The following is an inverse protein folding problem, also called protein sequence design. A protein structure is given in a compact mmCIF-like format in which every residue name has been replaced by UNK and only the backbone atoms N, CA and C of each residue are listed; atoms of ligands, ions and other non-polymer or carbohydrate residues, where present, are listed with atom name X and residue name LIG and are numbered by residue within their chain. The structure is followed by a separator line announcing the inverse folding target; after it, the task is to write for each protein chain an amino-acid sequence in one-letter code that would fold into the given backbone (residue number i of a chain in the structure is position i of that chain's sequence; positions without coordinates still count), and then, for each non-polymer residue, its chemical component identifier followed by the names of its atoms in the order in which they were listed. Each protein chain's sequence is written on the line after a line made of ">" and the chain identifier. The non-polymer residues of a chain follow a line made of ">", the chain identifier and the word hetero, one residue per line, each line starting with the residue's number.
data_IF_808855727892
#
_entry.id   IF_808855727892
#
_cell.length_a   1.000
_cell.length_b   1.000
_cell.length_c   1.000
_cell.angle_alpha   90.00
_cell.angle_beta   90.00
_cell.angle_gamma   90.00
#
_symmetry.space_group_name_H-M   'P 1'
#
loop_
_entity.id
_entity.type
_entity.pdbx_description
1 polymer ?
#
# COMPACT_ATOMS: atom_id res chain seq x y z
N UNK A 1 -10.15 23.42 17.78
CA UNK A 1 -10.50 21.82 16.86
C UNK A 1 -9.93 20.76 17.76
N UNK A 2 -11.32 19.44 17.99
CA UNK A 2 -11.41 18.57 19.46
C UNK A 2 -10.03 17.40 18.34
N UNK A 3 -9.75 16.40 19.37
CA UNK A 3 -9.02 15.74 18.98
C UNK A 3 -9.19 15.07 17.48
N UNK A 4 -10.94 14.88 17.85
CA UNK A 4 -11.45 13.60 16.54
C UNK A 4 -11.41 14.82 15.72
N UNK A 5 -11.86 15.87 15.36
CA UNK A 5 -11.56 16.98 14.41
C UNK A 5 -10.70 16.44 13.14
N UNK A 6 -9.07 16.68 13.81
CA UNK A 6 -8.03 15.94 13.44
C UNK A 6 -8.07 14.82 12.00
N UNK A 7 -9.14 13.64 12.43
CA UNK A 7 -9.36 13.09 11.82
C UNK A 7 -10.29 12.86 10.70
N UNK A 8 -10.80 14.38 9.93
CA UNK A 8 -11.52 14.99 9.15
C UNK A 8 -10.58 15.03 8.16
N UNK A 9 -10.91 14.24 7.12
CA UNK A 9 -10.71 14.39 5.42
C UNK A 9 -11.49 14.44 4.16
N UNK A 10 -12.50 14.48 4.76
CA UNK A 10 -13.75 15.78 3.78
C UNK A 10 -13.63 16.17 2.84
N UNK A 11 -14.19 15.95 1.72
CA UNK A 11 -14.14 17.06 0.66
C UNK A 11 -11.75 16.56 0.09
N UNK A 12 -11.09 15.94 1.11
CA UNK A 12 -9.93 15.64 0.45
C UNK A 12 -9.41 14.59 -0.87
N UNK A 13 -9.04 15.02 -1.56
CA UNK A 13 -8.57 14.18 -2.56
C UNK A 13 -8.11 12.99 -2.93
N UNK A 14 -8.02 11.69 -2.73
CA UNK A 14 -7.30 10.46 -2.50
C UNK A 14 -6.99 9.77 -3.72
N UNK A 15 -5.78 9.11 -3.68
CA UNK A 15 -5.59 8.22 -5.17
C UNK A 15 -4.97 7.04 -4.24
N UNK A 16 -5.63 5.65 -4.56
CA UNK A 16 -5.10 4.32 -4.47
C UNK A 16 -4.53 3.22 -4.88
N UNK A 17 -3.37 3.10 -5.29
CA UNK A 17 -2.69 2.20 -6.48
C UNK A 17 -2.73 0.77 -5.92
N UNK A 18 -3.26 -0.21 -6.70
CA UNK A 18 -3.77 -1.87 -6.53
C UNK A 18 -4.88 -1.73 -5.32
N UNK A 19 -5.96 -1.14 -5.89
CA UNK A 19 -7.01 -0.93 -5.27
C UNK A 19 -8.30 -1.63 -5.22
N UNK A 20 -8.25 -2.36 -6.95
CA UNK A 20 -9.47 -3.45 -7.02
C UNK A 20 -9.64 -4.58 -5.72
N UNK A 21 -8.95 -4.59 -4.66
CA UNK A 21 -8.67 -5.67 -3.94
C UNK A 21 -8.10 -5.41 -2.58
N UNK A 22 -8.30 -6.63 -1.59
CA UNK A 22 -7.05 -6.47 -0.77
C UNK A 22 -6.65 -5.29 -0.17
N UNK A 23 -5.56 -5.05 0.61
CA UNK A 23 -4.99 -4.07 1.64
C UNK A 23 -5.56 -2.29 0.87
N UNK A 24 -5.61 -2.69 -1.02
CA UNK A 24 -5.08 -1.03 -1.38
C UNK A 24 -7.22 -0.70 -1.72
N UNK A 25 -7.68 -2.33 -1.96
CA UNK A 25 -9.01 -1.75 -1.42
C UNK A 25 -10.30 -1.06 -0.33
N UNK A 26 -9.21 -1.76 1.05
CA UNK A 26 -9.48 -1.56 2.01
C UNK A 26 -8.89 -0.09 2.77
N UNK A 27 -7.77 0.56 1.78
CA UNK A 27 -7.32 1.78 1.82
C UNK A 27 -8.30 2.91 1.32
N UNK A 28 -8.96 2.43 -0.06
CA UNK A 28 -9.75 3.51 -1.02
C UNK A 28 -11.35 2.98 0.11
N UNK A 29 -11.68 2.47 0.66
CA UNK A 29 -12.57 2.61 1.13
C UNK A 29 -12.83 3.15 2.71
N UNK A 30 -11.69 3.15 3.45
CA UNK A 30 -11.53 3.72 4.41
C UNK A 30 -11.51 5.62 4.24
N UNK A 31 -10.77 5.11 2.75
CA UNK A 31 -11.28 7.15 2.75
C UNK A 31 -12.05 7.42 2.26
N UNK A 32 -12.81 6.37 1.43
CA UNK A 32 -14.58 6.68 0.52
C UNK A 32 -15.53 7.08 2.02
N UNK A 33 -15.45 6.31 2.75
CA UNK A 33 -15.92 6.35 4.76
C UNK A 33 -16.14 7.52 4.93
N UNK A 34 -14.59 8.24 4.92
CA UNK A 34 -14.28 9.20 6.00
C UNK A 34 -14.62 10.45 5.24
N UNK A 35 -15.30 10.24 3.39
CA UNK A 35 -15.93 11.18 2.97
C UNK A 35 -15.10 11.96 1.97
N UNK A 36 -13.86 11.32 1.64
CA UNK A 36 -12.77 11.58 0.14
C UNK A 36 -12.97 11.58 -0.65
N UNK A 37 -12.42 12.31 -1.77
CA UNK A 37 -12.62 12.19 -3.59
C UNK A 37 -12.08 10.59 -3.78
N UNK A 38 -12.43 9.59 -4.37
CA UNK A 38 -11.48 8.97 -4.00
C UNK A 38 -11.13 7.99 -5.49
N UNK A 39 -9.73 7.97 -6.17
CA UNK A 39 -9.85 7.34 -7.44
C UNK A 39 -9.32 5.54 -7.16
N UNK A 40 -9.76 4.90 -7.21
CA UNK A 40 -9.00 3.79 -7.23
C UNK A 40 -8.50 3.26 -8.78
N UNK A 41 -7.25 3.00 -8.45
CA UNK A 41 -6.01 2.90 -9.77
C UNK A 41 -5.73 1.14 -9.40
N UNK A 42 -5.83 0.10 -10.50
CA UNK A 42 -5.34 -1.42 -10.60
C UNK A 42 -5.03 -1.50 -12.29
N UNK A 43 -3.83 -2.91 -12.16
CA UNK A 43 -3.75 -3.29 -13.27
C UNK A 43 -4.99 -3.89 -13.50
N UNK A 44 -5.69 -4.57 -12.51
CA UNK A 44 -7.62 -4.92 -13.14
C UNK A 44 -8.40 -3.81 -13.25
N UNK A 45 -8.46 -3.11 -14.24
CA UNK A 45 -8.86 -2.01 -14.25
C UNK A 45 -10.80 -2.20 -14.13
N UNK A 46 -11.25 -3.46 -14.81
CA UNK A 46 -12.13 -3.80 -14.77
C UNK A 46 -12.79 -4.20 -12.99
N UNK A 47 -11.92 -4.92 -11.90
CA UNK A 47 -11.99 -5.20 -10.93
C UNK A 47 -12.29 -3.93 -10.20
N UNK A 48 -11.39 -2.68 -10.91
CA UNK A 48 -11.54 -1.42 -9.95
C UNK A 48 -12.94 -0.39 -9.95
N UNK A 49 -13.17 -0.79 -11.57
CA UNK A 49 -14.41 -0.88 -11.85
C UNK A 49 -15.30 -0.66 -10.89
N UNK A 50 -15.60 -2.50 -10.77
CA UNK A 50 -16.68 -2.98 -10.27
C UNK A 50 -16.53 -2.13 -8.80
N UNK A 51 -15.49 -2.10 -8.05
CA UNK A 51 -15.49 -2.11 -6.69
C UNK A 51 -15.81 -0.41 -6.46
N UNK A 52 -15.41 0.07 -7.74
CA UNK A 52 -15.97 1.87 -7.46
C UNK A 52 -17.66 1.80 -7.71
N UNK A 53 -18.33 1.23 -8.75
CA UNK A 53 -19.68 1.13 -9.31
C UNK A 53 -20.31 0.61 -8.03
N UNK A 54 -19.77 0.01 -7.05
CA UNK A 54 -20.23 -0.78 -5.65
C UNK A 54 -19.94 0.15 -4.78
N UNK A 55 -18.78 1.29 -4.46
CA UNK A 55 -19.03 2.49 -3.34
C UNK A 55 -19.64 3.39 -4.01
N UNK A 56 -19.79 3.95 -5.01
CA UNK A 56 -20.76 4.55 -5.69
C UNK A 56 -22.21 4.34 -5.13
N UNK A 57 -22.62 2.92 -5.18
CA UNK A 57 -23.90 2.50 -4.80
C UNK A 57 -24.18 2.82 -3.30
N UNK A 58 -23.33 2.95 -2.46
CA UNK A 58 -23.80 3.23 -0.71
C UNK A 58 -23.18 4.64 -0.84
N UNK A 59 -23.03 5.71 -1.55
CA UNK A 59 -23.48 7.60 -1.84
C UNK A 59 -21.88 8.22 -1.97
N UNK A 60 -20.48 7.14 -1.68
CA UNK A 60 -19.24 7.62 -1.80
C UNK A 60 -19.09 8.52 -3.20
N UNK A 61 -18.54 9.19 -3.32
CA UNK A 61 -17.57 10.00 -4.35
C UNK A 61 -16.36 9.58 -4.74
N UNK A 62 -16.36 8.27 -5.64
CA UNK A 62 -15.34 7.52 -5.92
C UNK A 62 -15.19 7.31 -7.25
N UNK A 63 -14.09 7.04 -8.18
CA UNK A 63 -14.10 6.65 -9.61
C UNK A 63 -12.91 5.31 -9.69
N UNK A 64 -12.69 5.12 -10.91
CA UNK A 64 -11.82 4.03 -10.89
C UNK A 64 -10.72 4.70 -12.37
N UNK A 65 -9.61 3.81 -12.18
CA UNK A 65 -8.76 3.87 -13.87
C UNK A 65 -8.14 2.64 -13.12
N UNK A 66 -7.61 2.10 -14.93
CA UNK A 66 -6.64 1.24 -15.15
C UNK A 66 -5.21 1.76 -14.98
N UNK A 67 -4.54 1.28 -14.04
CA UNK A 67 -3.02 1.09 -13.84
C UNK A 67 -2.18 0.81 -13.67
N UNK A 68 -1.25 0.28 -14.49
CA UNK A 68 0.07 -0.62 -14.36
C UNK A 68 1.48 0.48 -14.15
N UNK A 69 1.29 0.40 -12.41
CA UNK A 69 2.79 1.18 -12.19
C UNK A 69 4.46 1.10 -12.57
N UNK A 70 4.64 0.02 -13.18
CA UNK A 70 5.49 -0.39 -13.37
C UNK A 70 5.78 0.64 -14.87
N UNK A 71 5.18 1.10 -15.37
CA UNK A 71 4.89 1.89 -16.59
C UNK A 71 4.43 3.53 -15.98
N UNK A 72 5.85 4.12 -16.47
CA UNK A 72 5.90 5.69 -15.95
C UNK A 72 4.67 6.47 -16.76
N UNK A 73 4.73 6.52 -17.94
CA UNK A 73 3.98 7.59 -18.58
C UNK A 73 2.10 7.13 -18.36
N UNK A 74 1.88 5.44 -17.84
CA UNK A 74 0.60 5.43 -17.82
C UNK A 74 0.10 5.66 -16.02
N UNK A 75 1.26 5.84 -15.29
CA UNK A 75 1.18 6.37 -13.87
C UNK A 75 1.17 8.13 -14.03
N UNK A 76 2.16 8.67 -15.25
CA UNK A 76 1.71 9.83 -15.43
C UNK A 76 0.45 10.42 -15.65
N UNK A 77 -0.17 9.60 -16.72
CA UNK A 77 -1.40 9.92 -16.88
C UNK A 77 -2.96 9.72 -16.41
N UNK A 78 -2.75 8.44 -15.54
CA UNK A 78 -3.55 8.32 -14.34
C UNK A 78 -3.49 9.51 -13.35
N UNK A 79 -2.19 9.98 -12.89
CA UNK A 79 -2.22 11.16 -12.01
C UNK A 79 -3.10 12.26 -12.37
N UNK A 80 -2.65 12.87 -13.82
CA UNK A 80 -3.19 14.05 -14.20
C UNK A 80 -4.77 13.90 -14.87
N UNK A 81 -5.13 12.57 -14.65
CA UNK A 81 -6.37 12.54 -14.97
C UNK A 81 -7.30 12.34 -13.26
N UNK A 82 -6.72 12.40 -11.92
CA UNK A 82 -7.13 12.48 -11.10
C UNK A 82 -6.97 13.83 -10.26
N UNK A 83 -5.89 14.52 -10.61
CA UNK A 83 -5.82 15.76 -10.61
C UNK A 83 -6.93 16.94 -11.17
N UNK A 84 -6.88 16.68 -12.68
CA UNK A 84 -8.50 17.03 -13.56
C UNK A 84 -9.90 17.05 -12.88
N UNK A 85 -9.95 15.48 -12.07
CA UNK A 85 -11.04 15.42 -11.82
C UNK A 85 -11.50 16.34 -10.43
N UNK A 86 -10.25 16.17 -9.84
CA UNK A 86 -10.74 16.43 -8.14
C UNK A 86 -10.14 17.71 -7.90
N UNK A 87 -9.32 18.37 -9.15
CA UNK A 87 -8.50 20.00 -8.70
C UNK A 87 -7.06 19.84 -8.21
N UNK A 88 -6.61 18.55 -7.69
CA UNK A 88 -5.39 18.17 -7.06
C UNK A 88 -5.11 16.41 -6.38
N UNK A 89 -3.99 16.59 -5.56
CA UNK A 89 -3.75 15.36 -4.71
C UNK A 89 -3.51 15.80 -3.38
N UNK A 90 -4.39 15.71 -2.89
CA UNK A 90 -4.37 15.39 -0.77
C UNK A 90 -3.76 14.29 -0.42
N UNK A 91 -4.21 13.11 -0.94
CA UNK A 91 -3.52 11.45 -0.50
C UNK A 91 -3.39 11.00 -1.15
N UNK A 92 -2.21 9.97 -0.78
CA UNK A 92 -1.72 9.00 -2.26
C UNK A 92 -1.21 7.86 -0.91
N UNK A 93 -1.88 6.65 -1.72
CA UNK A 93 -1.96 5.37 -1.21
C UNK A 93 -0.73 4.75 -2.52
N UNK A 94 0.43 4.64 -2.32
CA UNK A 94 0.95 3.55 -3.13
C UNK A 94 1.79 2.43 -2.61
N UNK A 95 0.77 1.39 -2.80
CA UNK A 95 0.12 0.28 -2.60
C UNK A 95 0.54 -1.25 -3.58
N UNK A 96 0.13 -0.53 -4.81
CA UNK A 96 0.16 -1.43 -5.86
C UNK A 96 1.71 -2.19 -5.56
N UNK A 97 1.44 -3.91 -5.34
CA UNK A 97 2.75 -4.60 -5.16
C UNK A 97 2.21 -6.37 -5.58
N UNK A 98 3.05 -6.99 -5.96
CA UNK A 98 2.38 -8.40 -6.60
C UNK A 98 3.54 -9.31 -5.62
N UNK A 99 3.20 -10.53 -5.76
CA UNK A 99 3.63 -11.41 -5.29
C UNK A 99 5.04 -12.01 -6.22
N UNK A 100 6.16 -12.66 -5.56
CA UNK A 100 7.26 -12.69 -5.74
C UNK A 100 7.70 -14.55 -6.04
N UNK A 101 6.69 -14.86 -6.20
CA UNK A 101 6.68 -16.64 -6.16
C UNK A 101 7.45 -17.02 -4.96
N UNK A 102 7.87 -18.65 -4.88
CA UNK A 102 8.35 -19.10 -3.80
C UNK A 102 9.49 -18.77 -3.31
N UNK A 103 9.41 -18.60 -1.75
CA UNK A 103 10.97 -18.25 -0.99
C UNK A 103 11.86 -19.50 -1.09
N UNK A 104 12.98 -19.20 -0.20
CA UNK A 104 14.32 -20.30 -0.72
C UNK A 104 14.07 -21.59 0.15
N UNK A 105 12.67 -21.35 1.56
CA UNK A 105 12.29 -22.42 1.99
C UNK A 105 10.46 -22.52 1.85
N UNK A 106 10.12 -23.98 1.83
CA UNK A 106 8.55 -23.89 1.97
C UNK A 106 7.96 -23.75 3.59
N UNK A 107 6.85 -23.78 3.36
CA UNK A 107 6.40 -23.70 5.14
C UNK A 107 6.87 -24.95 5.82
N UNK A 108 7.15 -26.04 5.41
CA UNK A 108 7.43 -27.13 5.95
C UNK A 108 8.54 -27.47 6.49
N UNK A 109 9.77 -26.54 6.12
CA UNK A 109 10.80 -26.28 6.36
C UNK A 109 12.21 -26.38 5.68
N UNK A 110 11.36 -27.09 4.31
CA UNK A 110 12.34 -27.67 3.68
C UNK A 110 12.73 -26.48 2.36
N UNK A 111 13.99 -26.81 1.97
CA UNK A 111 14.89 -25.91 0.39
C UNK A 111 13.74 -25.86 -0.58
N UNK A 112 13.75 -24.92 -1.11
CA UNK A 112 12.24 -24.76 -2.33
C UNK A 112 13.58 -24.67 -3.69
N UNK A 113 13.80 -25.91 -4.25
CA UNK A 113 14.92 -25.41 -5.77
C UNK A 113 14.26 -24.00 -6.41
N UNK A 114 13.54 -24.09 -6.96
CA UNK A 114 13.15 -22.82 -7.44
C UNK A 114 13.65 -21.49 -6.84
N UNK A 115 13.51 -21.48 -5.46
CA UNK A 115 13.88 -19.97 -4.53
C UNK A 115 15.47 -20.04 -4.55
N UNK A 116 16.34 -20.60 -4.66
CA UNK A 116 17.48 -20.16 -4.11
C UNK A 116 17.95 -19.38 -5.00
N UNK A 117 19.30 -19.08 -4.56
CA UNK A 117 19.68 -17.88 -5.27
C UNK A 117 20.27 -18.16 -6.79
N UNK A 118 20.72 -19.24 -6.92
CA UNK A 118 21.56 -19.54 -7.99
C UNK A 118 20.30 -20.60 -9.03
N UNK A 119 19.36 -20.19 -8.47
CA UNK A 119 18.05 -21.00 -9.46
C UNK A 119 17.43 -19.90 -9.69
N UNK A 120 16.69 -18.85 -8.73
CA UNK A 120 16.09 -18.03 -8.86
C UNK A 120 15.73 -17.39 -10.37
N UNK A 121 14.32 -17.54 -11.09
CA UNK A 121 14.05 -16.86 -12.04
C UNK A 121 14.12 -14.84 -12.25
N UNK A 122 15.40 -15.19 -13.29
CA UNK A 122 16.06 -13.47 -13.39
C UNK A 122 14.38 -12.77 -13.80
N UNK A 123 13.92 -12.84 -14.49
CA UNK A 123 12.64 -12.20 -15.07
C UNK A 123 11.50 -11.89 -14.19
N UNK A 124 11.81 -12.95 -13.56
CA UNK A 124 10.77 -12.54 -12.55
C UNK A 124 11.35 -11.57 -10.94
N UNK A 125 12.35 -12.01 -10.75
CA UNK A 125 13.27 -10.77 -10.04
C UNK A 125 12.77 -9.39 -10.64
N UNK A 126 13.45 -9.23 -12.07
CA UNK A 126 13.10 -7.89 -12.81
C UNK A 126 11.64 -7.59 -12.30
N UNK A 127 10.68 -8.55 -12.64
CA UNK A 127 9.56 -7.73 -12.70
C UNK A 127 8.77 -7.57 -11.16
N UNK A 128 9.54 -8.50 -10.28
CA UNK A 128 9.05 -8.15 -8.80
C UNK A 128 9.70 -6.65 -8.22
N UNK A 129 11.32 -5.97 -8.75
CA UNK A 129 11.79 -5.08 -8.34
C UNK A 129 11.21 -3.49 -9.28
N UNK A 130 10.57 -4.06 -10.71
CA UNK A 130 9.65 -3.25 -11.28
C UNK A 130 8.46 -2.50 -11.08
N UNK A 131 7.90 -3.99 -10.10
CA UNK A 131 6.20 -3.94 -9.40
C UNK A 131 6.71 -2.98 -8.06
N UNK A 132 7.34 -3.58 -7.37
CA UNK A 132 7.31 -3.28 -5.47
C UNK A 132 8.27 -2.34 -5.04
N UNK A 133 9.14 -2.28 -5.76
CA UNK A 133 10.28 -0.98 -5.19
C UNK A 133 9.99 0.66 -6.93
N UNK A 134 10.27 0.36 -8.31
CA UNK A 134 9.89 1.25 -8.97
C UNK A 134 8.58 1.53 -9.10
N UNK A 135 7.59 1.04 -9.21
CA UNK A 135 6.03 1.33 -9.16
C UNK A 135 5.81 1.91 -8.11
N UNK A 136 6.22 1.63 -6.53
CA UNK A 136 5.85 2.09 -5.88
C UNK A 136 7.12 4.08 -5.62
N UNK A 137 8.25 3.99 -6.41
CA UNK A 137 8.65 5.12 -6.83
C UNK A 137 8.20 6.28 -7.86
N UNK A 138 7.85 5.55 -8.90
CA UNK A 138 6.65 6.10 -9.60
C UNK A 138 5.69 6.43 -9.44
N UNK A 139 5.09 6.45 -8.42
CA UNK A 139 3.45 7.15 -7.71
C UNK A 139 3.73 7.70 -6.71
N UNK A 140 4.74 7.61 -6.24
CA UNK A 140 5.26 8.68 -5.21
C UNK A 140 5.43 9.75 -5.58
N UNK A 141 6.65 9.79 -7.12
CA UNK A 141 7.04 11.08 -7.60
C UNK A 141 5.99 11.50 -8.50
N UNK A 142 5.09 11.01 -8.76
CA UNK A 142 3.64 11.93 -9.75
C UNK A 142 2.63 12.17 -8.25
N UNK A 143 2.41 11.69 -7.56
CA UNK A 143 2.03 12.09 -6.12
C UNK A 143 3.15 13.49 -5.84
N UNK A 144 4.08 13.72 -5.53
CA UNK A 144 4.77 14.70 -5.36
C UNK A 144 4.62 15.88 -6.20
N UNK A 145 4.71 15.48 -7.21
CA UNK A 145 4.76 16.34 -8.60
C UNK A 145 3.38 17.28 -8.47
N UNK A 146 2.25 16.61 -8.06
CA UNK A 146 0.78 17.31 -8.02
C UNK A 146 1.04 18.21 -6.72
N UNK A 147 1.30 17.72 -5.68
CA UNK A 147 1.29 18.24 -4.12
C UNK A 147 2.35 19.49 -4.20
N UNK A 148 3.22 19.13 -4.96
CA UNK A 148 4.06 20.81 -5.18
C UNK A 148 3.45 21.63 -5.86
N UNK A 149 2.73 21.23 -6.97
CA UNK A 149 2.29 22.58 -7.88
C UNK A 149 1.25 23.71 -6.95
N UNK A 150 1.92 24.72 -6.63
CA UNK A 150 1.44 26.02 -6.53
C UNK A 150 0.21 26.50 -7.18
N UNK A 151 -1.01 26.71 -6.44
CA UNK A 151 -1.83 27.22 -7.34
C UNK A 151 -3.15 25.76 -7.27
N UNK A 152 -3.15 24.55 -7.05
CA UNK A 152 -4.30 23.83 -7.41
C UNK A 152 -5.30 24.27 -7.23
N UNK A 153 -6.38 23.94 -8.09
CA UNK A 153 -7.79 24.06 -7.75
C UNK A 153 -8.56 23.35 -6.96
N UNK A 154 -8.13 22.87 -5.85
CA UNK A 154 -8.94 22.51 -4.71
C UNK A 154 -8.30 24.03 -3.07
N UNK A 155 -7.21 25.12 -4.16
CA UNK A 155 -6.96 25.82 -2.64
C UNK A 155 -5.84 24.91 -1.74
N UNK A 156 -5.54 23.76 -2.02
CA UNK A 156 -4.62 23.04 -0.91
C UNK A 156 -3.27 23.17 -0.91
N UNK A 157 -2.15 23.21 0.16
CA UNK A 157 -0.61 23.14 0.17
C UNK A 157 -0.34 22.00 0.96
N UNK A 158 0.62 20.92 0.43
CA UNK A 158 1.08 20.08 0.68
C UNK A 158 0.47 18.82 0.83
N UNK A 159 0.58 17.37 1.69
CA UNK A 159 -0.24 16.14 0.85
C UNK A 159 0.47 15.23 2.32
N UNK A 160 -0.43 14.38 2.01
CA UNK A 160 0.13 12.76 2.88
C UNK A 160 -0.02 11.78 1.61
N UNK A 161 1.46 10.95 2.06
CA UNK A 161 1.78 9.96 1.18
C UNK A 161 2.01 8.74 1.93
N UNK A 162 1.41 7.73 1.64
CA UNK A 162 1.33 6.39 2.04
C UNK A 162 2.41 5.49 1.50
N UNK A 163 3.00 4.70 1.70
CA UNK A 163 3.28 3.45 1.19
C UNK A 163 3.37 2.09 1.58
N UNK A 164 2.82 1.25 1.21
CA UNK A 164 2.99 -0.13 1.58
C UNK A 164 3.66 -0.87 1.83
N UNK A 165 4.85 -1.21 2.60
CA UNK A 165 6.20 -1.86 2.64
C UNK A 165 5.42 -3.24 2.90
N UNK A 166 6.24 -3.73 4.00
CA UNK A 166 6.01 -5.16 4.74
C UNK A 166 7.14 -5.00 5.64
N UNK A 167 6.59 -5.70 7.09
CA UNK A 167 7.45 -6.42 8.01
C UNK A 167 8.36 -7.31 7.38
N UNK A 168 8.44 -8.24 6.24
CA UNK A 168 9.34 -8.96 5.27
C UNK A 168 10.60 -7.49 5.03
N UNK A 169 10.20 -6.67 4.92
CA UNK A 169 11.65 -5.37 4.75
C UNK A 169 12.26 -5.30 6.00
N UNK A 170 12.14 -5.36 7.02
CA UNK A 170 12.36 -5.28 8.54
C UNK A 170 13.16 -6.62 8.67
N UNK A 171 12.65 -7.70 8.40
CA UNK A 171 12.95 -9.10 8.98
C UNK A 171 13.54 -10.03 7.62
N UNK A 172 13.89 -10.92 8.20
CA UNK A 172 14.06 -12.20 6.88
C UNK A 172 12.72 -13.22 6.95
N UNK A 173 12.55 -13.65 6.08
CA UNK A 173 10.94 -13.82 5.74
C UNK A 173 11.35 -15.00 4.79
N UNK A 174 11.83 -16.24 5.06
CA UNK A 174 12.33 -17.15 4.11
C UNK A 174 11.17 -17.93 3.08
N UNK A 175 9.88 -17.94 3.05
CA UNK A 175 9.26 -18.33 2.83
C UNK A 175 8.43 -17.72 1.45
N UNK A 176 9.06 -16.08 1.35
CA UNK A 176 8.80 -14.82 0.59
C UNK A 176 9.83 -14.91 -0.47
N UNK A 177 9.42 -14.94 -1.88
CA UNK A 177 10.37 -14.94 -2.81
C UNK A 177 11.53 -13.57 -2.99
N UNK A 178 12.56 -14.27 -3.27
CA UNK A 178 13.64 -13.40 -2.84
C UNK A 178 13.91 -12.05 -3.09
N UNK A 179 12.97 -11.31 -3.94
CA UNK A 179 13.39 -10.06 -4.45
C UNK A 179 12.07 -8.74 -3.74
N UNK A 180 11.52 -9.85 -3.04
CA UNK A 180 10.52 -9.27 -1.97
C UNK A 180 11.16 -8.18 -1.10
N UNK A 181 11.73 -9.13 -0.16
CA UNK A 181 12.75 -8.54 1.18
C UNK A 181 13.46 -7.28 0.44
N UNK A 182 14.06 -7.25 -0.33
CA UNK A 182 15.47 -6.34 -0.67
C UNK A 182 14.28 -4.91 -1.33
N UNK A 183 13.22 -5.24 -2.12
CA UNK A 183 12.13 -4.14 -2.56
C UNK A 183 11.45 -3.49 -1.63
N UNK A 184 10.99 -3.87 -0.73
CA UNK A 184 10.19 -3.87 0.75
C UNK A 184 11.63 -3.41 1.48
N UNK A 185 12.29 -3.03 2.09
CA UNK A 185 13.37 -2.54 2.62
C UNK A 185 13.74 -1.48 1.66
N UNK A 186 14.17 -1.29 0.46
CA UNK A 186 14.23 -0.35 -0.37
C UNK A 186 12.85 0.85 -0.74
N UNK A 187 12.23 0.54 -0.69
CA UNK A 187 10.64 0.92 0.28
C UNK A 187 10.80 1.75 1.71
N UNK A 188 11.38 1.38 2.72
CA UNK A 188 11.39 1.48 4.02
C UNK A 188 12.16 2.60 4.11
N UNK A 189 13.59 2.45 3.04
CA UNK A 189 14.63 3.56 2.77
C UNK A 189 14.36 4.53 2.56
N UNK A 190 13.17 4.38 0.94
CA UNK A 190 13.04 5.54 0.21
C UNK A 190 11.71 6.77 1.27
N UNK A 191 11.08 6.00 1.99
CA UNK A 191 10.55 7.11 2.79
C UNK A 191 11.19 7.46 3.42
N UNK A 192 12.27 7.43 4.24
CA UNK A 192 13.25 8.23 5.19
C UNK A 192 14.02 9.41 4.40
N UNK A 193 14.16 8.94 3.39
CA UNK A 193 14.83 9.77 2.69
C UNK A 193 14.33 10.79 1.85
N UNK A 194 12.88 10.68 1.40
CA UNK A 194 11.89 11.14 1.02
C UNK A 194 11.03 12.13 2.33
N UNK A 195 10.99 11.78 3.09
CA UNK A 195 10.70 12.60 4.59
C UNK A 195 11.39 13.55 5.15
N UNK A 196 12.40 13.51 5.12
CA UNK A 196 13.74 14.39 4.86
C UNK A 196 13.46 15.28 3.81
N UNK A 197 13.08 15.10 2.62
CA UNK A 197 13.58 15.63 1.26
C UNK A 197 11.80 16.59 0.76
N UNK A 198 10.84 16.35 1.07
CA UNK A 198 9.37 17.00 1.64
C UNK A 198 8.82 17.60 2.45
N UNK A 199 9.76 17.46 3.24
CA UNK A 199 9.06 18.50 4.64
C UNK A 199 9.12 19.93 4.45
N UNK A 200 9.79 20.98 3.45
CA UNK A 200 9.87 22.01 3.38
C UNK A 200 8.31 22.04 2.77
N UNK A 201 8.03 21.30 1.67
CA UNK A 201 6.69 21.07 0.50
C UNK A 201 5.59 20.57 1.77
N UNK A 202 5.92 20.48 2.85
CA UNK A 202 4.39 20.23 4.04
C UNK A 202 4.18 19.27 3.90
N UNK A 203 4.55 18.21 2.62
CA UNK A 203 4.15 16.66 2.01
C UNK A 203 4.90 16.10 3.23
N UNK A 204 4.06 14.66 3.68
CA UNK A 204 4.17 13.91 5.00
C UNK A 204 4.46 12.66 3.93
N UNK A 205 5.37 11.72 4.09
CA UNK A 205 5.33 10.17 3.81
C UNK A 205 5.69 9.58 4.51
N UNK A 206 4.64 8.38 4.88
CA UNK A 206 4.79 7.13 5.86
C UNK A 206 4.72 5.99 5.12
N UNK A 207 5.34 4.94 5.85
CA UNK A 207 5.24 3.25 5.50
C UNK A 207 4.33 2.71 6.50
N UNK A 208 2.96 1.79 5.97
CA UNK A 208 2.42 0.77 6.86
C UNK A 208 3.21 -0.30 6.54
N UNK A 209 3.86 -1.04 7.33
CA UNK A 209 4.61 -2.28 7.66
C UNK A 209 3.69 -3.32 7.91
N UNK A 210 2.58 -4.33 6.61
CA UNK A 210 1.85 -5.13 7.22
C UNK A 210 2.60 -6.64 7.70
N UNK A 211 2.23 -7.28 8.17
CA UNK A 211 2.59 -8.87 8.99
C UNK A 211 1.40 -9.35 7.73
N UNK A 212 1.27 -10.58 7.99
CA UNK A 212 0.27 -11.42 7.23
C UNK A 212 -1.54 -10.74 7.38
N UNK A 213 -2.07 -10.04 6.09
CA UNK A 213 -3.10 -10.22 6.24
C UNK A 213 -4.07 -11.35 5.14
N UNK A 214 -5.39 -11.46 5.17
CA UNK A 214 -6.27 -12.55 4.41
C UNK A 214 -6.77 -11.27 3.18
N UNK A 215 -5.71 -11.61 2.01
CA UNK A 215 -5.56 -10.95 0.74
C UNK A 215 -6.07 -11.74 -0.60
N UNK A 216 -6.03 -11.52 -1.85
CA UNK A 216 -6.03 -12.10 -2.96
C UNK A 216 -4.26 -12.28 -3.62
N UNK A 217 -3.65 -11.68 -2.63
CA UNK A 217 -1.98 -11.92 -3.20
C UNK A 217 -1.62 -13.64 -2.52
N UNK A 218 -0.64 -13.79 -3.96
CA UNK A 218 -0.24 -15.62 -4.16
C UNK A 218 -1.37 -16.06 -4.39
N UNK A 219 -2.79 -15.81 -4.90
CA UNK A 219 -3.42 -16.55 -5.12
C UNK A 219 -4.57 -17.10 -4.00
N UNK A 220 -4.47 -15.84 -2.93
CA UNK A 220 -5.64 -16.01 -2.03
C UNK A 220 -5.46 -17.45 -1.37
N UNK A 221 -4.99 -17.81 -0.78
CA UNK A 221 -4.28 -19.18 -0.49
C UNK A 221 -4.89 -18.83 1.15
N UNK A 222 -4.31 -18.17 1.59
CA UNK A 222 -5.06 -17.70 3.39
C UNK A 222 -6.36 -17.57 3.67
N UNK A 223 -7.43 -17.27 2.29
CA UNK A 223 -8.46 -17.60 2.14
C UNK A 223 -8.69 -18.82 1.46
N UNK A 224 -9.07 -19.67 1.07
CA UNK A 224 -8.98 -20.75 0.32
C UNK A 224 -8.39 -22.17 0.66
N UNK A 225 -7.30 -22.15 2.21
CA UNK A 225 -7.29 -23.33 2.21
C UNK A 225 -6.96 -23.19 4.06
N UNK A 226 -7.78 -23.86 4.92
CA UNK A 226 -7.94 -24.00 6.13
C UNK A 226 -6.84 -24.23 7.25
N UNK A 227 -6.14 -25.02 6.94
CA UNK A 227 -4.84 -25.41 7.33
C UNK A 227 -3.52 -24.90 7.05
N UNK A 228 -3.30 -23.68 6.04
CA UNK A 228 -2.53 -23.21 5.91
C UNK A 228 -3.31 -22.03 6.96
N UNK A 229 -4.37 -21.24 6.80
CA UNK A 229 -4.79 -20.58 7.62
C UNK A 229 -4.14 -20.64 9.27
N UNK A 230 -4.40 -22.06 9.52
CA UNK A 230 -4.54 -21.98 10.94
C UNK A 230 -3.19 -21.86 11.15
N UNK A 231 -2.20 -22.64 10.19
CA UNK A 231 -0.45 -22.54 10.59
C UNK A 231 -0.10 -21.07 10.54
N UNK A 232 -0.37 -20.29 9.89
CA UNK A 232 -0.15 -18.54 10.16
C UNK A 232 -1.29 -18.13 11.38
N UNK A 233 -2.06 -18.32 11.77
CA UNK A 233 -2.55 -17.72 12.88
C UNK A 233 -1.88 -18.38 14.19
N UNK A 234 -1.48 -19.49 14.18
CA UNK A 234 -0.25 -20.35 15.02
C UNK A 234 0.98 -19.29 15.26
N UNK A 235 1.19 -18.44 14.28
CA UNK A 235 2.51 -17.85 14.39
C UNK A 235 2.37 -16.58 14.71
N UNK A 236 1.11 -15.75 14.78
CA UNK A 236 0.56 -14.69 15.24
C UNK A 236 0.53 -14.19 16.48
N UNK A 237 1.43 -13.36 17.56
CA UNK A 237 1.20 -13.72 18.62
C UNK A 237 -0.39 -13.28 19.06
N UNK A 238 -0.66 -12.12 18.82
CA UNK A 238 -2.82 -11.59 18.69
C UNK A 238 -3.45 -12.87 18.31
N UNK A 239 -2.86 -14.03 17.79
CA UNK A 239 -3.86 -15.29 17.97
C UNK A 239 -4.58 -15.64 16.37
N UNK A 240 -4.74 -14.50 15.31
CA UNK A 240 -4.40 -14.75 14.56
C UNK A 240 -4.06 -13.68 13.26
N UNK A 241 -3.95 -14.50 11.74
CA UNK A 241 -4.21 -13.44 10.69
C UNK A 241 -5.17 -12.63 10.65
N UNK A 242 -4.67 -11.11 10.27
CA UNK A 242 -6.04 -10.16 10.43
C UNK A 242 -6.18 -10.14 8.83
N UNK A 243 -7.68 -9.41 9.10
CA UNK A 243 -8.42 -8.96 7.91
C UNK A 243 -8.41 -7.75 7.22
N UNK A 244 -8.35 -7.44 6.11
CA UNK A 244 -7.77 -6.22 5.66
C UNK A 244 -8.92 -4.49 6.86
N UNK A 245 -10.11 -5.16 7.28
CA UNK A 245 -10.52 -3.99 7.45
C UNK A 245 -9.89 -2.96 9.00
N UNK A 246 -8.92 -4.19 9.40
CA UNK A 246 -8.09 -3.76 10.45
C UNK A 246 -6.79 -2.73 10.31
N UNK A 247 -6.74 -2.59 8.76
CA UNK A 247 -5.77 -1.45 8.19
C UNK A 247 -6.54 -0.36 7.95
N UNK A 248 -7.92 0.10 8.36
CA UNK A 248 -8.44 1.20 8.09
C UNK A 248 -8.43 2.18 8.75
N UNK A 249 -8.29 2.28 10.30
CA UNK A 249 -7.89 3.19 11.30
C UNK A 249 -6.55 3.51 11.30
N UNK A 250 -5.38 2.51 10.85
CA UNK A 250 -4.06 3.21 10.38
C UNK A 250 -4.24 4.04 9.28
N UNK A 251 -4.62 3.95 8.18
CA UNK A 251 -5.03 4.47 6.87
C UNK A 251 -5.50 5.90 6.97
N UNK A 252 -6.41 6.08 8.23
CA UNK A 252 -7.04 7.24 7.96
C UNK A 252 -6.10 8.09 8.87
N UNK A 253 -5.53 7.22 9.99
CA UNK A 253 -4.66 8.19 10.75
C UNK A 253 -3.39 8.54 10.09
N UNK A 254 -2.71 8.64 9.08
CA UNK A 254 -2.02 8.94 8.55
C UNK A 254 -2.41 9.41 7.48
N UNK A 255 -3.35 9.38 6.51
CA UNK A 255 -4.03 10.01 5.87
C UNK A 255 -4.54 11.41 6.16
N UNK A 256 -4.94 12.13 7.40
CA UNK A 256 -5.21 13.18 7.89
C UNK A 256 -4.45 13.99 9.31
N UNK A 257 -4.74 14.63 9.44
CA UNK A 257 -3.95 15.86 10.25
C UNK A 257 -3.83 15.65 12.00
N UNK A 258 -4.32 14.14 12.25
CA UNK A 258 -4.10 13.04 13.68
C UNK A 258 -2.62 12.87 13.40
N UNK A 259 -1.46 12.96 12.33
CA UNK A 259 -0.04 12.24 12.15
C UNK A 259 0.41 14.12 11.45
N UNK A 260 0.06 15.05 11.31
CA UNK A 260 0.72 16.04 10.88
C UNK A 260 1.76 16.01 11.74
N UNK A 261 2.51 15.52 12.17
CA UNK A 261 4.16 15.77 13.11
C UNK A 261 4.93 14.16 12.55
N UNK A 262 4.28 13.30 11.30
CA UNK A 262 4.79 12.09 11.04
C UNK A 262 5.07 12.43 9.97
N UNK A 263 6.47 11.91 9.73
CA UNK A 263 7.02 12.08 8.54
C UNK A 263 8.60 11.15 8.75
N UNK A 264 8.62 10.08 7.24
CA UNK A 264 10.02 9.50 7.20
C UNK A 264 9.49 8.54 8.52
N UNK A 265 8.69 8.03 8.67
CA UNK A 265 8.08 6.66 9.80
C UNK A 265 7.67 5.68 8.94
N UNK A 266 7.94 4.29 9.76
CA UNK A 266 7.16 3.29 9.41
C UNK A 266 6.19 2.83 10.29
N UNK A 267 5.16 2.37 10.21
CA UNK A 267 4.60 1.36 10.97
C UNK A 267 3.96 0.47 11.05
N UNK A 268 4.68 -0.68 11.87
CA UNK A 268 4.17 -2.38 11.71
C UNK A 268 2.80 -2.73 12.20
N UNK A 269 2.42 -3.63 11.47
CA UNK A 269 0.83 -3.65 11.90
C UNK A 269 0.79 -5.48 11.57
N UNK A 270 1.71 -6.12 12.62
CA UNK A 270 1.61 -7.82 12.15
C UNK A 270 1.16 -8.47 13.18
N UNK A 271 0.23 -8.37 14.54
CA UNK A 271 0.09 -8.48 14.99
C UNK A 271 1.37 -9.67 16.22
N UNK A 272 2.43 -8.41 16.27
CA UNK A 272 3.35 -8.86 17.00
C UNK A 272 4.03 -9.95 16.27
N UNK A 273 4.02 -10.14 15.14
CA UNK A 273 4.69 -11.71 14.53
C UNK A 273 6.31 -11.01 14.27
N UNK A 274 6.93 -10.30 14.37
CA UNK A 274 8.29 -9.63 14.58
C UNK A 274 9.13 -9.67 15.73
N UNK A 275 8.11 -10.05 16.95
CA UNK A 275 8.76 -9.93 18.01
C UNK A 275 8.97 -11.14 19.31
N UNK A 276 8.51 -11.98 17.67
CA UNK A 276 8.85 -13.64 18.34
C UNK A 276 7.48 -14.34 18.89
N UNK A 277 8.30 -15.26 18.71
CA UNK A 277 6.98 -16.43 19.65
C UNK A 277 7.40 -16.90 20.97
N UNK A 278 6.51 -16.96 21.54
CA UNK A 278 6.42 -16.98 23.73
C UNK A 278 6.63 -18.78 23.52
N UNK A 279 6.20 -19.30 23.06
CA UNK A 279 6.15 -21.00 22.95
C UNK A 279 6.54 -21.56 21.73
#
# INVERSE_FOLDING_TARGET
>A
MGTLDRFDIKGRSALVTGAASGIGLAYAEAMAEAGALVTLTDLDGEGATREAARLQGEGYTVRADRLDVSDWDNVVAAFDAHAAAYGGLDICFANAGIDTGAGFWNPAGHRNADGQVDTYDHKRWDRSIQVNLNGVFYTVSNAVRIMKHEGRANGRTGGSIITTASNAGLVTEPIVGLPYMPAKAGVLHMVRALGLELAEFKIRINAIAPGPFVTNIGGGWLKKDPVARAAWDAIVPLGSVAETEQLKPLALLLASDASDYMTGSHVVIDGGMMLGKYK
#
